data_IF_521716451665
#
_entry.id   IF_521716451665
#
_cell.length_a   1.000
_cell.length_b   1.000
_cell.length_c   1.000
_cell.angle_alpha   90.00
_cell.angle_beta   90.00
_cell.angle_gamma   90.00
#
_symmetry.space_group_name_H-M   'P 1'
#
loop_
_entity.id
_entity.type
_entity.pdbx_description
1 polymer ?
#
# COMPACT_ATOMS: atom_id res chain seq x y z
N UNK A 1 21.63 72.53 36.05
CA UNK A 1 23.22 73.25 35.72
C UNK A 1 23.16 72.46 34.94
N UNK A 2 23.88 72.84 33.75
CA UNK A 2 24.94 72.52 32.78
C UNK A 2 24.72 71.51 31.72
N UNK A 3 24.55 71.86 30.61
CA UNK A 3 25.01 71.50 29.00
C UNK A 3 25.93 70.67 29.42
N UNK A 4 26.13 69.08 28.05
CA UNK A 4 27.12 69.01 26.95
C UNK A 4 26.21 68.25 26.16
N UNK A 5 26.74 69.15 25.28
CA UNK A 5 26.07 68.46 23.52
C UNK A 5 27.17 67.72 23.12
N UNK A 6 26.84 66.28 22.70
CA UNK A 6 27.83 65.92 21.43
C UNK A 6 27.18 65.47 20.28
N UNK A 7 27.60 66.00 19.06
CA UNK A 7 27.31 66.12 17.47
C UNK A 7 27.67 64.58 17.33
N UNK A 8 26.97 63.68 16.94
CA UNK A 8 27.90 62.29 16.51
C UNK A 8 27.08 62.27 14.56
N UNK A 9 27.86 62.78 13.96
CA UNK A 9 27.92 62.51 12.75
C UNK A 9 27.25 61.08 12.16
N UNK A 10 26.14 60.98 11.41
CA UNK A 10 25.70 60.11 11.03
C UNK A 10 26.18 59.49 9.52
N UNK A 11 27.32 58.92 9.48
CA UNK A 11 27.95 58.27 8.09
C UNK A 11 26.89 57.60 7.43
N UNK A 12 26.24 58.13 6.35
CA UNK A 12 25.33 57.11 5.61
C UNK A 12 26.36 56.40 4.68
N UNK A 13 26.54 54.88 4.83
CA UNK A 13 27.08 53.75 3.72
C UNK A 13 26.02 53.27 3.52
N UNK A 14 25.86 53.59 2.00
CA UNK A 14 24.72 52.73 1.26
C UNK A 14 25.32 51.55 0.80
N UNK A 15 24.97 50.56 1.22
CA UNK A 15 24.98 49.00 1.15
C UNK A 15 24.06 48.89 -0.21
N UNK A 16 25.08 48.72 -1.43
CA UNK A 16 24.38 47.95 -2.15
C UNK A 16 24.20 46.70 -2.49
N UNK A 17 23.21 46.22 -1.90
CA UNK A 17 22.25 44.60 -2.06
C UNK A 17 22.42 44.20 -3.30
N UNK A 18 23.02 43.71 -3.44
CA UNK A 18 23.40 42.56 -4.69
C UNK A 18 22.44 41.48 -4.69
N UNK A 19 21.41 41.33 -5.02
CA UNK A 19 20.57 40.34 -4.94
C UNK A 19 20.78 39.43 -6.27
N UNK A 20 21.70 38.75 -5.94
CA UNK A 20 21.80 37.21 -6.54
C UNK A 20 20.72 36.05 -6.42
N UNK A 21 20.07 36.59 -7.66
CA UNK A 21 18.88 35.45 -7.78
C UNK A 21 20.01 33.99 -7.58
N UNK A 22 18.88 33.83 -6.83
CA UNK A 22 19.12 31.87 -6.62
C UNK A 22 18.26 31.74 -7.67
N UNK A 23 18.51 30.77 -8.70
CA UNK A 23 17.61 29.99 -9.33
C UNK A 23 17.07 28.98 -8.80
N UNK A 24 15.58 29.22 -8.58
CA UNK A 24 14.79 28.44 -8.19
C UNK A 24 15.31 26.85 -8.79
N UNK A 25 15.67 25.96 -8.50
CA UNK A 25 15.55 24.94 -8.69
C UNK A 25 13.85 23.89 -9.00
N UNK A 26 12.76 24.45 -9.64
CA UNK A 26 11.94 24.26 -9.99
C UNK A 26 12.50 22.23 -9.63
N UNK A 27 11.67 21.95 -8.32
CA UNK A 27 12.55 20.56 -8.69
C UNK A 27 11.38 19.73 -9.64
N UNK A 28 11.34 19.15 -10.98
CA UNK A 28 11.04 18.25 -11.45
C UNK A 28 10.33 16.98 -11.00
N UNK A 29 8.99 17.09 -10.28
CA UNK A 29 8.24 15.63 -9.61
C UNK A 29 8.55 14.94 -11.30
N UNK A 30 9.23 14.52 -10.88
CA UNK A 30 9.62 13.01 -11.56
C UNK A 30 8.38 12.33 -10.89
N UNK A 31 7.54 12.36 -11.96
CA UNK A 31 6.25 11.31 -11.96
C UNK A 31 6.92 9.79 -12.46
N UNK A 32 7.07 9.38 -11.10
CA UNK A 32 7.42 7.64 -11.60
C UNK A 32 6.57 7.06 -12.68
N UNK A 33 6.81 6.81 -13.68
CA UNK A 33 5.92 6.13 -14.50
C UNK A 33 5.28 4.74 -14.04
N UNK A 34 3.82 5.23 -13.69
CA UNK A 34 2.67 4.21 -13.24
C UNK A 34 3.25 2.83 -13.79
N UNK A 35 3.68 1.78 -12.76
CA UNK A 35 4.66 0.35 -13.74
C UNK A 35 2.69 0.14 -13.80
N UNK A 36 3.07 -0.09 -15.65
CA UNK A 36 1.31 -1.00 -16.10
C UNK A 36 1.49 -2.05 -15.83
N UNK A 37 0.57 -2.63 -14.66
CA UNK A 37 0.47 -4.19 -14.20
C UNK A 37 -0.30 -4.46 -14.76
N UNK A 38 -0.71 -5.16 -15.96
CA UNK A 38 -1.29 -6.43 -16.67
C UNK A 38 -1.91 -7.57 -14.76
N UNK A 39 -2.71 -7.35 -14.58
CA UNK A 39 -2.78 -8.63 -13.45
C UNK A 39 -3.14 -9.88 -13.83
N UNK A 40 -3.28 -9.93 -15.45
CA UNK A 40 -4.05 -10.99 -15.96
C UNK A 40 -2.62 -11.46 -16.91
N UNK A 41 -1.76 -10.79 -17.42
CA UNK A 41 -0.27 -11.52 -17.33
C UNK A 41 0.19 -11.88 -16.56
N UNK A 42 0.38 -11.47 -15.66
CA UNK A 42 1.28 -12.09 -14.24
C UNK A 42 0.60 -12.85 -13.55
N UNK A 43 -0.68 -12.86 -13.16
CA UNK A 43 -1.55 -13.88 -12.39
C UNK A 43 -2.70 -14.66 -12.86
N UNK A 44 -2.80 -14.15 -13.91
CA UNK A 44 -4.11 -15.19 -15.07
C UNK A 44 -5.41 -13.99 -13.94
N UNK A 45 -6.33 -15.21 -13.48
CA UNK A 45 -7.70 -14.54 -13.59
C UNK A 45 -7.62 -14.47 -11.78
N UNK A 46 -6.45 -14.57 -11.20
CA UNK A 46 -6.87 -14.94 -9.75
C UNK A 46 -5.36 -15.29 -9.07
N UNK A 47 -5.49 -14.75 -7.66
CA UNK A 47 -4.55 -15.50 -6.49
C UNK A 47 -4.64 -15.48 -5.38
N UNK A 48 -4.12 -16.37 -4.80
CA UNK A 48 -5.12 -17.61 -4.06
C UNK A 48 -3.58 -17.51 -2.95
N UNK A 49 -3.86 -17.39 -1.68
CA UNK A 49 -2.81 -17.41 -0.67
C UNK A 49 -3.88 -18.51 0.49
N UNK A 50 -2.76 -19.26 1.41
CA UNK A 50 -2.93 -19.68 2.54
C UNK A 50 -2.73 -18.91 3.22
N UNK A 51 -3.14 -18.40 4.42
CA UNK A 51 -2.82 -17.62 5.43
C UNK A 51 -2.81 -18.77 6.60
N UNK A 52 -1.46 -18.38 7.33
CA UNK A 52 -0.84 -19.32 8.44
C UNK A 52 -0.25 -19.10 9.33
N UNK A 53 -0.81 -19.26 10.81
CA UNK A 53 -0.45 -18.57 12.09
C UNK A 53 0.53 -19.84 12.29
N UNK A 54 1.34 -19.75 13.14
CA UNK A 54 2.83 -20.16 13.71
C UNK A 54 2.34 -22.06 13.57
N UNK A 55 2.42 -21.88 12.18
CA UNK A 55 2.52 -22.95 11.00
C UNK A 55 1.44 -23.56 10.97
N UNK A 56 -0.01 -23.25 11.13
CA UNK A 56 -0.65 -23.65 11.07
C UNK A 56 -1.76 -23.04 9.97
N UNK A 57 -2.49 -23.79 8.89
CA UNK A 57 -3.37 -22.90 8.27
C UNK A 57 -4.42 -22.77 9.10
N UNK A 58 -4.75 -20.97 9.03
CA UNK A 58 -5.68 -20.50 9.97
C UNK A 58 -6.95 -19.58 9.32
N UNK A 59 -6.84 -19.85 7.42
CA UNK A 59 -7.59 -18.91 6.52
C UNK A 59 -7.33 -19.01 5.09
N UNK A 60 -7.45 -17.86 4.06
CA UNK A 60 -7.29 -17.90 3.00
C UNK A 60 -7.37 -16.61 2.46
N UNK A 61 -6.70 -15.80 1.29
CA UNK A 61 -6.63 -14.55 0.90
C UNK A 61 -7.13 -15.02 -0.79
N UNK A 62 -7.82 -14.59 -1.56
CA UNK A 62 -8.63 -14.62 -2.65
C UNK A 62 -8.95 -13.05 -3.50
N UNK A 63 -7.64 -13.15 -4.16
CA UNK A 63 -8.00 -12.12 -5.37
C UNK A 63 -8.33 -12.40 -6.89
N UNK A 64 -9.57 -11.93 -7.14
CA UNK A 64 -9.66 -11.76 -8.40
C UNK A 64 -9.75 -11.07 -9.49
N UNK A 65 -9.46 -10.95 -10.75
CA UNK A 65 -9.44 -9.89 -11.49
C UNK A 65 -10.01 -10.01 -12.85
N UNK A 66 -11.06 -9.52 -13.27
CA UNK A 66 -12.30 -9.11 -14.60
C UNK A 66 -12.14 -8.03 -15.00
N UNK A 67 -12.90 -8.13 -16.05
CA UNK A 67 -12.48 -7.04 -17.10
C UNK A 67 -11.53 -7.01 -18.45
N UNK A 68 -10.34 -5.57 -18.31
CA UNK A 68 -9.46 -6.12 -18.98
C UNK A 68 -8.72 -4.78 -18.26
N UNK A 69 -7.00 -4.37 -19.24
CA UNK A 69 -6.10 -3.81 -18.30
C UNK A 69 -6.26 -2.35 -18.21
N UNK A 70 -7.54 -2.22 -19.51
CA UNK A 70 -7.55 -0.38 -19.12
C UNK A 70 -8.96 -0.65 -18.13
N UNK A 71 -9.51 -1.24 -17.74
CA UNK A 71 -11.09 -1.22 -17.57
C UNK A 71 -11.21 -2.53 -16.50
N UNK A 72 -10.35 -2.51 -15.32
CA UNK A 72 -10.16 -3.78 -14.26
C UNK A 72 -10.67 -3.69 -12.98
N UNK A 73 -11.72 -4.48 -12.79
CA UNK A 73 -12.12 -4.75 -11.57
C UNK A 73 -11.81 -5.79 -10.75
N UNK A 74 -11.18 -5.29 -9.62
CA UNK A 74 -10.64 -6.24 -8.43
C UNK A 74 -11.43 -6.50 -7.55
N UNK A 75 -11.98 -8.22 -7.14
CA UNK A 75 -12.35 -8.14 -5.64
C UNK A 75 -11.41 -8.98 -5.17
N UNK A 76 -11.06 -8.50 -3.37
CA UNK A 76 -10.48 -9.32 -2.51
C UNK A 76 -11.01 -10.03 -1.73
N UNK A 77 -11.10 -11.48 -1.19
CA UNK A 77 -11.93 -11.36 -0.25
C UNK A 77 -10.86 -12.38 0.77
N UNK A 78 -10.79 -12.31 2.52
CA UNK A 78 -9.77 -12.79 3.06
C UNK A 78 -10.90 -13.02 4.09
N UNK A 79 -10.26 -14.64 4.66
CA UNK A 79 -11.00 -15.28 5.85
C UNK A 79 -10.21 -15.98 6.89
N UNK A 80 -10.00 -15.50 8.17
CA UNK A 80 -9.56 -16.36 9.05
C UNK A 80 -10.03 -16.43 10.04
N UNK A 81 -9.75 -17.97 10.63
CA UNK A 81 -10.55 -18.60 11.80
C UNK A 81 -9.44 -19.41 12.89
N UNK A 82 -9.38 -19.09 14.14
CA UNK A 82 -8.75 -19.36 14.90
C UNK A 82 -9.64 -20.19 15.90
N UNK A 83 -9.72 -21.49 16.27
CA UNK A 83 -10.06 -22.27 16.87
C UNK A 83 -9.47 -23.04 18.19
N UNK A 84 -9.94 -22.75 19.55
CA UNK A 84 -9.25 -23.11 20.82
C UNK A 84 -9.80 -24.02 21.11
N UNK A 85 -9.67 -25.85 21.43
CA UNK A 85 -10.64 -26.38 22.19
C UNK A 85 -11.82 -26.90 21.38
N UNK A 86 -12.28 -26.67 19.91
CA UNK A 86 -13.11 -26.70 19.14
C UNK A 86 -14.69 -25.54 19.50
N UNK A 87 -13.97 -24.66 20.14
CA UNK A 87 -14.46 -23.09 20.11
C UNK A 87 -13.94 -21.89 19.20
N UNK A 88 -14.96 -21.91 18.92
CA UNK A 88 -14.44 -20.51 17.91
C UNK A 88 -14.07 -19.29 18.51
N UNK A 89 -12.79 -19.09 18.61
CA UNK A 89 -11.78 -18.12 19.30
C UNK A 89 -11.79 -17.13 18.95
N UNK A 90 -11.89 -16.38 17.33
CA UNK A 90 -11.51 -15.37 16.51
C UNK A 90 -11.61 -15.82 15.42
N UNK A 91 -12.34 -14.67 14.83
CA UNK A 91 -12.64 -14.46 13.05
C UNK A 91 -12.85 -13.38 12.71
N UNK A 92 -12.00 -13.39 11.52
CA UNK A 92 -11.69 -12.23 10.91
C UNK A 92 -12.02 -12.47 9.16
N UNK A 93 -13.16 -11.72 8.85
CA UNK A 93 -13.39 -11.68 7.57
C UNK A 93 -13.70 -10.18 6.90
N UNK A 94 -12.37 -10.34 5.17
CA UNK A 94 -12.61 -8.67 4.90
C UNK A 94 -12.89 -8.96 3.30
N UNK A 95 -13.32 -8.24 2.92
CA UNK A 95 -13.71 -8.30 1.61
C UNK A 95 -14.32 -6.79 0.86
N UNK A 96 -13.43 -6.56 -0.39
CA UNK A 96 -12.95 -5.39 -1.10
C UNK A 96 -13.37 -5.77 -2.77
N UNK A 97 -13.89 -4.41 -3.07
CA UNK A 97 -14.18 -4.44 -4.53
C UNK A 97 -13.38 -3.03 -5.09
N UNK A 98 -13.00 -3.52 -6.03
CA UNK A 98 -11.87 -1.56 -6.68
C UNK A 98 -12.43 -1.49 -8.22
N UNK A 99 -12.52 -0.75 -8.48
CA UNK A 99 -12.41 -0.52 -9.90
C UNK A 99 -10.91 0.50 -10.38
N UNK A 100 -10.68 0.06 -11.18
CA UNK A 100 -9.13 0.56 -12.00
C UNK A 100 -9.30 0.86 -13.27
N UNK A 101 -8.93 2.06 -13.56
CA UNK A 101 -9.16 2.57 -14.88
C UNK A 101 -7.65 3.09 -15.27
N UNK A 102 -7.18 2.60 -16.63
CA UNK A 102 -6.47 3.16 -16.96
C UNK A 102 -5.22 2.97 -16.15
N UNK A 103 -4.65 1.86 -14.91
CA UNK A 103 -4.14 1.68 -14.13
C UNK A 103 -3.99 2.44 -12.92
N UNK A 104 -5.16 3.81 -12.92
CA UNK A 104 -5.88 4.54 -11.84
C UNK A 104 -6.77 3.96 -11.21
N UNK A 105 -6.55 3.88 -9.38
CA UNK A 105 -8.07 3.44 -8.79
C UNK A 105 -8.85 4.77 -8.81
N UNK A 106 -10.33 3.91 -9.73
CA UNK A 106 -11.11 4.92 -9.27
C UNK A 106 -12.09 5.41 -8.51
N UNK A 107 -12.19 4.13 -7.54
CA UNK A 107 -13.53 3.64 -6.47
C UNK A 107 -12.90 1.79 -5.63
N UNK A 108 -13.28 1.97 -4.61
CA UNK A 108 -13.20 0.67 -3.30
C UNK A 108 -14.09 0.98 -2.53
N UNK A 109 -14.41 0.22 -2.61
CA UNK A 109 -15.17 -0.65 -1.12
C UNK A 109 -15.04 -1.41 -0.25
N UNK A 110 -14.70 -1.29 0.51
CA UNK A 110 -13.94 -2.34 1.93
C UNK A 110 -15.10 -2.76 2.77
N UNK A 111 -15.84 -4.01 3.26
CA UNK A 111 -16.05 -4.29 4.26
C UNK A 111 -15.12 -5.46 5.02
N UNK A 112 -15.75 -4.87 6.42
CA UNK A 112 -14.80 -5.59 7.68
C UNK A 112 -15.18 -6.20 8.69
N UNK A 113 -15.54 -7.52 9.13
CA UNK A 113 -15.73 -8.05 10.28
C UNK A 113 -14.78 -8.64 10.94
N UNK A 114 -14.20 -7.91 11.99
CA UNK A 114 -12.96 -8.65 12.67
C UNK A 114 -14.00 -8.60 14.38
N UNK A 115 -14.06 -10.11 14.55
CA UNK A 115 -14.83 -10.82 15.77
C UNK A 115 -16.43 -10.71 15.52
N UNK A 116 -17.15 -10.21 14.87
CA UNK A 116 -18.45 -8.91 15.32
C UNK A 116 -18.27 -8.01 14.84
N UNK A 117 -17.24 -6.73 15.08
CA UNK A 117 -17.13 -5.53 15.02
C UNK A 117 -16.86 -5.47 13.43
N UNK A 118 -17.75 -3.97 13.23
CA UNK A 118 -18.05 -3.90 11.34
C UNK A 118 -17.40 -2.50 11.16
N UNK A 119 -16.57 -2.50 9.81
CA UNK A 119 -16.16 -1.36 9.21
C UNK A 119 -16.51 -1.20 8.25
N UNK A 120 -16.15 0.10 7.13
CA UNK A 120 -16.56 -0.12 6.20
C UNK A 120 -16.04 0.93 5.46
N UNK A 121 -15.30 0.70 4.15
CA UNK A 121 -14.65 1.99 3.69
C UNK A 121 -15.19 2.19 2.28
N UNK A 122 -15.48 3.41 1.87
CA UNK A 122 -15.68 3.89 0.39
C UNK A 122 -15.10 4.64 0.25
N UNK A 123 -14.04 4.68 -1.13
CA UNK A 123 -13.66 5.92 -2.26
C UNK A 123 -14.47 5.59 -3.33
N UNK A 124 -14.38 7.38 -3.69
CA UNK A 124 -14.90 7.43 -4.97
C UNK A 124 -13.61 8.30 -5.82
N UNK A 125 -13.41 8.69 -7.17
CA UNK A 125 -12.84 8.98 -7.71
C UNK A 125 -13.09 10.68 -8.15
N UNK A 126 -12.36 11.62 -7.80
CA UNK A 126 -13.06 12.72 -8.29
C UNK A 126 -11.96 12.92 -9.56
N UNK A 127 -11.17 14.57 -9.83
CA UNK A 127 -10.50 15.14 -10.61
C UNK A 127 -8.88 14.52 -10.55
N UNK A 128 -8.47 13.96 -9.69
CA UNK A 128 -7.16 14.72 -9.45
C UNK A 128 -6.94 13.83 -7.88
N UNK A 129 -8.18 13.40 -7.09
CA UNK A 129 -8.29 13.12 -5.90
C UNK A 129 -9.39 11.80 -5.53
N UNK A 130 -8.82 11.00 -4.73
CA UNK A 130 -10.56 10.10 -4.21
C UNK A 130 -10.64 10.95 -3.33
N UNK A 131 -12.22 10.93 -3.03
CA UNK A 131 -12.59 11.35 -1.92
C UNK A 131 -12.97 9.90 -1.01
N UNK A 132 -12.36 9.94 0.17
CA UNK A 132 -12.47 8.97 1.08
C UNK A 132 -13.50 8.92 2.37
N UNK A 133 -14.11 8.11 2.76
CA UNK A 133 -15.48 7.79 3.36
C UNK A 133 -15.21 6.78 4.67
N UNK A 134 -14.78 6.32 5.55
CA UNK A 134 -14.79 5.13 6.50
C UNK A 134 -15.72 5.42 7.91
N UNK A 135 -16.92 5.67 7.78
CA UNK A 135 -17.42 6.17 8.90
C UNK A 135 -17.50 7.20 9.75
N UNK A 136 -16.42 8.13 9.12
CA UNK A 136 -15.85 8.88 10.14
C UNK A 136 -16.15 10.50 9.29
N UNK A 137 -15.61 11.53 9.63
CA UNK A 137 -15.43 12.98 8.68
C UNK A 137 -14.54 12.55 7.43
N UNK A 138 -15.40 12.60 6.49
CA UNK A 138 -14.52 12.29 4.47
C UNK A 138 -13.09 12.88 4.79
N UNK A 139 -11.86 12.61 4.09
CA UNK A 139 -10.74 12.98 3.49
C UNK A 139 -11.09 12.97 2.43
N UNK A 140 -9.67 14.20 1.92
CA UNK A 140 -9.09 13.79 0.02
C UNK A 140 -7.86 13.12 0.29
N UNK A 141 -7.89 12.15 -0.93
CA UNK A 141 -6.16 11.48 -1.15
C UNK A 141 -6.11 12.42 -2.39
N UNK A 142 -4.40 12.57 -2.65
CA UNK A 142 -4.39 12.88 -3.93
C UNK A 142 -4.19 11.46 -4.84
N UNK A 143 -4.31 11.28 -6.38
CA UNK A 143 -3.56 10.54 -7.06
C UNK A 143 -2.49 10.58 -7.50
N UNK A 144 -1.47 9.34 -7.90
CA UNK A 144 -2.21 7.89 -7.97
C UNK A 144 -1.73 7.85 -6.09
N UNK A 145 -2.84 6.94 -6.01
CA UNK A 145 -3.17 6.21 -4.81
C UNK A 145 -2.91 4.21 -4.32
N UNK A 146 -2.37 3.87 -3.66
CA UNK A 146 -2.47 2.74 -3.68
C UNK A 146 -3.16 2.05 -2.34
N UNK A 147 -3.87 1.02 -2.33
CA UNK A 147 -4.76 0.28 -1.42
C UNK A 147 -3.46 -0.61 -0.73
N UNK A 148 -3.87 -1.20 0.44
CA UNK A 148 -2.91 -2.09 1.20
C UNK A 148 -3.18 -3.55 0.68
N UNK A 149 -3.71 -3.67 -0.79
CA UNK A 149 -3.90 -4.73 -1.26
C UNK A 149 -2.79 -5.32 -2.19
N UNK A 150 -1.70 -5.11 -2.25
CA UNK A 150 -0.25 -5.43 -2.37
C UNK A 150 0.01 -6.55 -4.37
N UNK A 151 -1.45 -6.51 -4.80
CA UNK A 151 -1.43 -7.24 -5.75
C UNK A 151 -0.53 -6.62 -7.43
N UNK A 152 -0.85 -5.08 -7.09
CA UNK A 152 -0.20 -3.66 -7.52
C UNK A 152 1.33 -3.50 -7.34
N UNK A 153 2.44 -4.05 -8.03
CA UNK A 153 3.74 -4.03 -7.50
C UNK A 153 3.75 -2.11 -7.39
N UNK A 154 3.12 -1.29 -8.50
CA UNK A 154 3.19 0.17 -8.47
C UNK A 154 3.29 0.82 -6.98
N UNK A 155 2.52 0.37 -5.78
CA UNK A 155 2.97 0.09 -4.44
C UNK A 155 4.14 0.97 -3.40
N UNK A 156 5.30 -0.26 -4.57
CA UNK A 156 6.54 -0.20 -4.18
C UNK A 156 7.30 1.24 -4.30
N UNK A 157 6.87 2.11 -5.49
CA UNK A 157 6.93 3.30 -5.59
C UNK A 157 6.36 4.56 -4.37
N UNK A 158 5.99 4.26 -3.73
CA UNK A 158 4.79 5.41 -2.88
C UNK A 158 5.34 5.27 -1.61
N UNK A 159 5.69 6.25 -0.67
CA UNK A 159 5.50 6.76 0.61
C UNK A 159 4.16 6.94 1.17
N UNK A 160 3.11 6.79 0.77
CA UNK A 160 1.73 6.76 1.41
C UNK A 160 1.06 5.37 0.67
N UNK A 161 0.03 4.78 1.50
CA UNK A 161 -0.95 3.75 0.56
C UNK A 161 -2.49 4.03 2.10
N UNK A 162 -3.11 3.74 1.15
CA UNK A 162 -4.56 3.97 1.59
C UNK A 162 -4.50 2.76 2.51
N UNK A 163 -4.75 2.30 3.74
CA UNK A 163 -4.97 1.47 4.50
C UNK A 163 -6.43 0.60 4.68
N UNK A 164 -6.50 -0.41 3.94
CA UNK A 164 -7.78 -1.20 3.67
C UNK A 164 -8.96 -1.84 4.90
N UNK A 165 -8.01 -1.26 5.97
CA UNK A 165 -8.54 -1.79 6.99
C UNK A 165 -9.01 -0.73 7.85
N UNK A 166 -8.19 0.04 7.88
CA UNK A 166 -8.84 1.35 9.15
C UNK A 166 -9.29 2.50 8.11
N UNK A 167 -9.09 2.69 6.95
CA UNK A 167 -9.10 3.27 6.17
C UNK A 167 -8.63 4.89 6.39
N UNK A 168 -7.53 5.03 6.73
CA UNK A 168 -6.19 5.69 7.40
C UNK A 168 -5.20 5.69 6.30
N UNK A 169 -4.87 6.62 5.31
CA UNK A 169 -3.42 7.36 4.43
C UNK A 169 -2.72 6.98 5.74
N UNK A 170 -1.76 6.25 5.51
CA UNK A 170 -0.16 5.61 6.26
C UNK A 170 0.83 6.16 5.30
N UNK A 171 1.78 6.48 6.45
CA UNK A 171 3.04 6.51 5.97
C UNK A 171 3.87 5.82 5.93
N UNK A 172 4.50 5.31 4.71
CA UNK A 172 5.42 3.56 4.69
C UNK A 172 6.68 4.57 4.18
N UNK A 173 7.84 3.71 4.66
CA UNK A 173 9.00 3.57 3.99
C UNK A 173 9.20 2.15 3.45
N UNK A 174 9.03 1.81 2.25
CA UNK A 174 9.52 0.82 2.03
C UNK A 174 10.91 0.38 1.10
N UNK A 175 11.45 -0.23 2.06
CA UNK A 175 13.08 -0.46 1.76
C UNK A 175 13.15 -2.41 1.37
N UNK A 176 13.96 -2.36 0.06
CA UNK A 176 14.52 -3.67 -0.40
C UNK A 176 15.15 -4.33 0.57
N UNK A 177 15.30 -5.77 0.91
CA UNK A 177 16.10 -6.19 2.30
C UNK A 177 17.00 -7.27 1.36
N UNK A 178 16.83 -7.62 0.04
CA UNK A 178 17.35 -8.52 -0.80
C UNK A 178 16.57 -9.71 -1.33
N UNK A 179 16.88 -10.63 -2.49
CA UNK A 179 16.56 -11.45 -2.57
C UNK A 179 16.62 -12.85 -1.86
N UNK A 180 15.54 -13.68 -1.53
CA UNK A 180 15.94 -15.25 -1.04
C UNK A 180 14.79 -15.72 -1.76
N UNK A 181 14.62 -17.19 -0.99
CA UNK A 181 13.72 -18.54 -2.06
C UNK A 181 12.62 -18.64 -0.77
N UNK A 182 11.54 -17.86 -0.72
CA UNK A 182 10.18 -18.18 -0.28
C UNK A 182 9.05 -19.33 -0.81
N UNK A 183 8.92 -19.89 -0.10
CA UNK A 183 7.79 -21.10 0.15
C UNK A 183 6.62 -20.95 -0.29
N UNK A 184 6.43 -21.68 -1.39
CA UNK A 184 4.89 -21.98 -1.62
C UNK A 184 4.28 -22.93 -2.19
N UNK A 185 3.17 -23.13 -2.19
CA UNK A 185 2.56 -24.52 -2.27
C UNK A 185 2.77 -25.36 -3.31
N UNK A 186 3.75 -24.96 -4.58
CA UNK A 186 4.32 -25.15 -5.79
C UNK A 186 5.32 -25.61 -5.26
N UNK A 187 6.66 -25.12 -4.11
CA UNK A 187 8.06 -25.23 -4.13
C UNK A 187 8.50 -23.92 -3.46
N UNK A 188 9.83 -23.66 -3.70
CA UNK A 188 10.12 -22.17 -3.72
C UNK A 188 10.19 -21.32 -4.36
N UNK A 189 10.31 -20.07 -4.67
CA UNK A 189 10.17 -19.11 -5.36
C UNK A 189 11.21 -18.29 -5.11
N UNK A 190 12.21 -17.66 -5.83
CA UNK A 190 13.12 -16.38 -5.61
C UNK A 190 12.73 -15.42 -5.81
N UNK A 191 12.12 -14.25 -4.89
CA UNK A 191 11.87 -13.32 -4.40
C UNK A 191 12.78 -11.94 -3.83
N UNK A 192 12.29 -11.08 -4.07
CA UNK A 192 12.80 -9.72 -3.18
C UNK A 192 11.59 -9.29 -2.03
N UNK A 193 12.61 -9.56 -1.24
CA UNK A 193 11.31 -9.03 0.51
C UNK A 193 11.30 -7.42 0.35
N UNK A 194 10.87 -7.00 0.66
CA UNK A 194 10.38 -5.20 1.00
C UNK A 194 9.65 -5.53 2.42
N UNK A 195 10.90 -4.40 3.22
CA UNK A 195 9.76 -3.96 4.50
C UNK A 195 9.02 -2.45 4.45
N UNK A 196 8.20 -2.44 4.93
CA UNK A 196 7.47 -1.53 5.03
C UNK A 196 7.24 -1.12 6.59
N UNK A 197 7.77 -0.33 6.87
CA UNK A 197 7.59 0.56 8.26
C UNK A 197 7.15 1.93 8.04
N UNK A 198 7.00 2.38 9.58
CA UNK A 198 6.11 3.59 9.86
C UNK A 198 4.74 3.52 10.25
N UNK A 199 3.70 4.16 9.84
CA UNK A 199 2.49 3.99 9.96
C UNK A 199 1.73 2.06 9.70
N UNK A 200 2.65 1.16 9.19
CA UNK A 200 1.90 0.03 8.36
C UNK A 200 3.40 -0.80 8.58
N UNK A 201 3.64 -1.61 9.39
CA UNK A 201 5.00 -2.93 9.46
C UNK A 201 4.62 -4.04 8.81
N UNK A 202 5.10 -4.73 7.97
CA UNK A 202 4.56 -5.43 7.42
C UNK A 202 5.78 -6.10 6.47
N UNK A 203 6.30 -7.17 5.99
CA UNK A 203 7.27 -7.67 4.75
C UNK A 203 6.22 -8.31 3.97
N UNK A 204 7.11 -7.74 2.60
CA UNK A 204 6.44 -8.63 1.53
C UNK A 204 7.26 -9.17 -0.04
N UNK A 205 7.00 -10.34 -0.35
CA UNK A 205 7.61 -10.46 -1.18
C UNK A 205 6.84 -10.24 -2.48
N UNK A 206 7.41 -9.94 -3.43
CA UNK A 206 7.95 -10.03 -5.19
C UNK A 206 8.91 -10.60 -5.96
N UNK A 207 8.27 -11.76 -6.72
CA UNK A 207 9.56 -12.50 -7.54
C UNK A 207 9.74 -11.51 -8.48
N UNK A 208 10.68 -12.01 -9.37
CA UNK A 208 11.06 -11.11 -10.55
C UNK A 208 10.60 -10.67 -11.69
N UNK A 209 9.20 -10.87 -11.38
CA UNK A 209 8.12 -10.42 -12.58
C UNK A 209 7.41 -9.55 -11.44
N UNK A 210 8.10 -9.07 -10.78
CA UNK A 210 6.77 -8.04 -10.11
C UNK A 210 5.61 -8.82 -9.42
N UNK A 211 5.52 -10.26 -9.03
CA UNK A 211 4.29 -10.75 -8.68
C UNK A 211 4.41 -10.89 -6.94
N UNK A 212 3.39 -10.98 -6.59
CA UNK A 212 3.30 -10.93 -5.17
C UNK A 212 3.19 -12.33 -5.04
N UNK A 213 3.94 -13.01 -4.51
CA UNK A 213 4.44 -14.12 -3.89
C UNK A 213 4.51 -14.39 -2.49
N UNK A 214 3.87 -13.74 -1.36
CA UNK A 214 4.66 -13.94 -0.05
C UNK A 214 4.01 -12.74 1.07
N UNK A 215 3.63 -12.45 2.07
CA UNK A 215 3.40 -11.80 2.85
C UNK A 215 3.67 -12.00 3.89
N UNK A 216 4.27 -11.08 5.26
CA UNK A 216 4.42 -11.87 6.77
C UNK A 216 4.44 -10.36 7.64
N UNK A 217 3.38 -10.43 8.67
CA UNK A 217 3.28 -9.37 9.37
C UNK A 217 3.14 -9.79 11.29
N UNK A 218 3.37 -9.10 12.13
CA UNK A 218 2.50 -9.57 13.15
C UNK A 218 1.24 -9.22 13.71
N UNK A 219 0.67 -9.97 14.10
CA UNK A 219 -0.56 -10.14 14.86
C UNK A 219 -0.81 -9.34 16.04
N UNK A 220 -1.36 -8.39 16.27
CA UNK A 220 -1.89 -7.74 18.06
C UNK A 220 -1.52 -8.58 18.97
N UNK A 221 -1.76 -9.65 18.84
CA UNK A 221 -0.94 -10.93 20.10
C UNK A 221 -0.03 -11.10 19.78
N UNK A 222 1.23 -10.82 18.86
CA UNK A 222 2.09 -11.08 19.23
C UNK A 222 2.53 -12.30 18.19
N UNK A 223 1.69 -13.14 17.06
CA UNK A 223 1.92 -14.06 16.58
C UNK A 223 2.24 -13.88 15.22
N UNK A 224 3.15 -15.01 14.20
CA UNK A 224 3.54 -13.97 13.02
C UNK A 224 2.29 -14.83 12.12
N UNK A 225 1.75 -14.04 11.29
CA UNK A 225 1.20 -14.42 10.14
C UNK A 225 1.87 -14.19 9.00
N UNK A 226 1.65 -15.63 7.92
CA UNK A 226 2.30 -15.74 6.97
C UNK A 226 1.05 -15.93 5.53
N UNK A 227 1.74 -15.21 4.62
CA UNK A 227 0.67 -15.57 3.59
C UNK A 227 1.53 -16.71 2.52
N UNK A 228 0.90 -18.04 2.16
CA UNK A 228 1.67 -18.85 1.44
C UNK A 228 0.88 -19.13 0.50
N UNK A 229 1.86 -18.53 -1.29
CA UNK A 229 1.06 -18.57 -2.05
C UNK A 229 0.82 -20.03 -2.74
N UNK A 230 -0.46 -20.65 -2.97
CA UNK A 230 -0.89 -21.28 -3.80
C UNK A 230 -1.19 -21.70 -5.08
N UNK A 231 -1.73 -19.97 -5.69
CA UNK A 231 -1.80 -19.56 -7.04
C UNK A 231 -1.19 -17.97 -6.91
N UNK A 232 -0.07 -17.70 -7.32
CA UNK A 232 0.44 -16.40 -7.53
C UNK A 232 1.06 -16.47 -8.94
N UNK A 233 0.79 -16.99 -10.15
CA UNK A 233 1.56 -16.62 -11.87
C UNK A 233 0.09 -17.45 -12.45
N UNK A 234 0.11 -16.94 -13.45
CA UNK A 234 -0.81 -17.02 -14.60
C UNK A 234 -0.28 -18.63 -15.40
N UNK A 235 -0.89 -19.43 -15.49
CA UNK A 235 -0.27 -20.66 -15.74
C UNK A 235 0.03 -20.58 -17.15
N UNK A 236 1.60 -21.12 -16.95
CA UNK A 236 2.16 -20.78 -18.33
C UNK A 236 1.38 -21.83 -18.74
N UNK A 237 1.02 -21.66 -20.37
CA UNK A 237 0.72 -22.43 -21.57
C UNK A 237 2.42 -23.17 -21.56
N UNK A 238 2.21 -24.16 -21.06
CA UNK A 238 3.46 -24.95 -21.54
C UNK A 238 2.87 -25.49 -23.11
N UNK A 239 4.01 -25.01 -23.80
CA UNK A 239 3.83 -25.46 -25.44
C UNK A 239 4.96 -26.52 -25.83
#
# INVERSE_FOLDING_TARGET
MTHIFSFFKIFIISILLNIVGTPILTADIYKLPLIDTNPFELYGDQIIFDVVREGKRVGIHVVDFHGGPNDLFVTSKFSLKIDILFINAYSFEYSSQANWKDGVLHDLSVLVNDDGEKFSLKTQKRSNYLTVSNGQEGFQVPLPIYPTNHWNAGVLAQNKVLNTLTGELNNVEIVEKGYEMVDTGKGKVKAMRYAYTGDLETEIWYDEKKRWVGMEFVGSDGSHIKYLCQKCSSASREK
#
